data_IF_202209648057
#
_entry.id   IF_202209648057
#
_cell.length_a   1.000
_cell.length_b   1.000
_cell.length_c   1.000
_cell.angle_alpha   90.00
_cell.angle_beta   90.00
_cell.angle_gamma   90.00
#
_symmetry.space_group_name_H-M   'P 1'
#
loop_
_entity.id
_entity.type
_entity.pdbx_description
1 polymer ?
#
# COMPACT_ATOMS: atom_id res chain seq x y z
N UNK A 1 -11.81 14.59 -3.98
CA UNK A 1 -11.47 13.52 -4.99
C UNK A 1 -12.83 13.11 -5.68
N UNK A 2 -14.01 13.56 -5.15
CA UNK A 2 -15.03 12.99 -5.76
C UNK A 2 -15.75 14.32 -6.10
N UNK A 3 -16.34 14.28 -7.58
CA UNK A 3 -16.97 15.60 -8.21
C UNK A 3 -18.33 15.03 -7.51
N UNK A 4 -19.26 16.15 -7.45
CA UNK A 4 -20.69 15.84 -7.07
C UNK A 4 -21.53 14.78 -8.51
N UNK A 5 -22.23 13.95 -8.22
CA UNK A 5 -22.74 13.20 -9.35
C UNK A 5 -22.07 12.26 -9.96
N UNK A 6 -20.63 12.08 -9.63
CA UNK A 6 -20.10 10.92 -10.41
C UNK A 6 -21.15 9.58 -9.32
N UNK A 7 -21.24 8.35 -10.19
CA UNK A 7 -21.24 7.05 -9.61
C UNK A 7 -20.01 6.69 -8.46
N UNK A 8 -20.05 5.99 -7.30
CA UNK A 8 -19.60 5.51 -6.61
C UNK A 8 -19.61 3.72 -6.02
N UNK A 9 -18.64 3.40 -6.35
CA UNK A 9 -18.59 1.90 -5.80
C UNK A 9 -17.35 2.19 -4.94
N UNK A 10 -17.92 1.63 -3.16
CA UNK A 10 -17.36 1.58 -2.54
C UNK A 10 -17.09 0.19 -1.73
N UNK A 11 -15.66 -0.06 -1.70
CA UNK A 11 -14.92 -1.58 -1.27
C UNK A 11 -14.52 -1.22 0.14
N UNK A 12 -14.10 -2.45 0.87
CA UNK A 12 -14.20 -2.27 1.85
C UNK A 12 -12.52 -2.40 2.38
N UNK A 13 -11.50 -2.92 1.00
CA UNK A 13 -9.97 -2.85 1.21
C UNK A 13 -9.47 -2.54 -0.47
N UNK A 14 -8.12 -2.61 -0.12
CA UNK A 14 -7.27 -1.86 -1.89
C UNK A 14 -7.24 -3.35 -2.36
N UNK A 15 -7.61 -4.67 -2.06
CA UNK A 15 -7.32 -5.71 -3.35
C UNK A 15 -8.87 -6.03 -3.55
N UNK A 16 -10.30 -5.34 -3.04
CA UNK A 16 -11.35 -5.19 -3.71
C UNK A 16 -11.42 -4.38 -4.36
N UNK A 17 -10.76 -3.32 -4.54
CA UNK A 17 -10.58 -2.16 -5.52
C UNK A 17 -10.00 -2.70 -6.51
N UNK A 18 -8.73 -3.28 -6.90
CA UNK A 18 -7.96 -3.98 -7.57
C UNK A 18 -8.99 -4.91 -8.23
N UNK A 19 -9.74 -6.03 -7.66
CA UNK A 19 -10.02 -6.83 -8.06
C UNK A 19 -11.48 -6.21 -8.98
N UNK A 20 -12.00 -5.01 -8.86
CA UNK A 20 -12.85 -4.33 -9.40
C UNK A 20 -12.67 -3.45 -10.36
N UNK A 21 -11.43 -2.84 -10.55
CA UNK A 21 -10.71 -2.28 -11.79
C UNK A 21 -10.65 -3.58 -12.63
N UNK A 22 -9.76 -4.38 -12.56
CA UNK A 22 -9.86 -5.50 -13.63
C UNK A 22 -10.70 -5.85 -14.29
N UNK A 23 -11.81 -6.41 -13.60
CA UNK A 23 -12.72 -6.68 -13.79
C UNK A 23 -14.05 -5.46 -14.45
N UNK A 24 -13.24 -4.17 -14.76
CA UNK A 24 -14.07 -3.02 -15.45
C UNK A 24 -15.23 -2.00 -14.99
N UNK A 25 -15.01 -2.28 -13.36
CA UNK A 25 -16.06 -1.88 -12.47
C UNK A 25 -15.82 -0.34 -12.16
N UNK A 26 -14.61 -0.05 -12.80
CA UNK A 26 -14.49 1.42 -12.23
C UNK A 26 -13.08 2.02 -12.60
N UNK A 27 -12.60 3.14 -12.34
CA UNK A 27 -10.87 3.09 -12.15
C UNK A 27 -10.67 4.12 -10.98
N UNK A 28 -9.35 4.23 -10.77
CA UNK A 28 -9.06 5.47 -9.69
C UNK A 28 -7.72 4.56 -9.27
N UNK A 29 -7.62 5.11 -7.96
CA UNK A 29 -6.16 5.45 -7.78
C UNK A 29 -6.11 3.50 -6.92
N UNK A 30 -4.71 2.98 -7.07
CA UNK A 30 -4.40 2.17 -6.77
C UNK A 30 -2.85 1.98 -6.03
N UNK A 31 -2.04 1.20 -5.16
CA UNK A 31 -0.43 1.41 -4.74
C UNK A 31 -0.21 0.73 -5.99
N UNK A 32 1.05 1.00 -6.17
CA UNK A 32 1.65 0.83 -7.59
C UNK A 32 2.17 -0.79 -7.41
N UNK A 33 2.79 -1.07 -6.29
CA UNK A 33 3.31 -2.45 -6.04
C UNK A 33 2.32 -3.14 -6.44
N UNK A 34 1.14 -3.47 -6.07
CA UNK A 34 0.15 -4.44 -6.24
C UNK A 34 -0.78 -4.15 -7.18
N UNK A 35 -0.57 -2.96 -8.33
CA UNK A 35 -0.60 -2.85 -9.63
C UNK A 35 -0.04 -3.03 -10.64
N UNK A 36 1.25 -3.20 -10.07
CA UNK A 36 3.00 -3.32 -11.09
C UNK A 36 2.26 -4.85 -12.07
N UNK A 37 2.15 -6.09 -11.81
CA UNK A 37 1.93 -7.34 -12.29
C UNK A 37 0.94 -6.93 -13.61
N UNK A 38 -0.04 -6.07 -12.91
CA UNK A 38 -1.10 -6.50 -13.87
C UNK A 38 -0.49 -5.24 -15.00
N UNK A 39 0.02 -4.48 -14.99
CA UNK A 39 0.31 -3.45 -15.33
C UNK A 39 1.26 -3.70 -16.52
N UNK A 40 2.26 -4.56 -15.97
CA UNK A 40 3.16 -5.48 -17.05
C UNK A 40 2.44 -6.02 -18.00
N UNK A 41 1.04 -7.02 -17.16
CA UNK A 41 0.37 -7.74 -17.62
C UNK A 41 -0.67 -7.21 -19.15
N UNK A 42 -0.70 -5.86 -19.00
CA UNK A 42 -1.25 -4.65 -19.70
C UNK A 42 -3.17 -5.30 -19.08
N UNK A 43 -3.36 -6.02 -18.02
CA UNK A 43 -4.69 -6.18 -17.76
C UNK A 43 -4.90 -4.38 -17.17
N UNK A 44 -4.22 -3.67 -16.73
CA UNK A 44 -4.27 -2.09 -16.65
C UNK A 44 -3.44 -1.27 -17.05
N UNK A 45 -4.32 -0.31 -17.71
CA UNK A 45 -3.25 0.89 -18.06
C UNK A 45 -3.16 2.27 -16.78
N UNK A 46 -2.09 2.98 -16.53
CA UNK A 46 -1.83 3.21 -16.00
C UNK A 46 -2.41 4.80 -16.60
N UNK A 47 -3.00 5.66 -15.69
CA UNK A 47 -3.26 7.18 -16.17
C UNK A 47 -2.60 8.05 -15.03
N UNK A 48 -2.29 9.05 -16.02
CA UNK A 48 -1.72 10.23 -15.46
C UNK A 48 -2.72 11.29 -15.09
N UNK A 49 -2.62 12.35 -14.16
CA UNK A 49 -3.68 12.97 -13.44
C UNK A 49 -3.12 14.28 -12.88
N UNK A 50 -3.43 15.19 -13.16
CA UNK A 50 -3.50 16.67 -12.91
C UNK A 50 -3.10 16.66 -11.44
N UNK A 51 -2.60 15.89 -10.63
CA UNK A 51 -2.82 15.95 -9.08
C UNK A 51 -1.43 15.82 -9.15
N UNK A 52 -0.64 14.89 -10.20
CA UNK A 52 0.37 14.02 -9.68
C UNK A 52 0.38 13.08 -9.11
N UNK A 53 1.90 12.31 -9.11
CA UNK A 53 2.06 10.98 -8.22
C UNK A 53 1.90 11.44 -6.78
N UNK A 54 1.10 10.87 -6.08
CA UNK A 54 1.23 10.68 -4.59
C UNK A 54 2.25 9.54 -3.97
N UNK A 55 3.33 10.05 -3.31
CA UNK A 55 4.23 9.20 -2.51
C UNK A 55 3.77 9.22 -0.70
N UNK A 56 3.06 8.17 -0.36
CA UNK A 56 2.82 7.69 0.83
C UNK A 56 3.95 7.44 1.57
N UNK A 57 3.95 8.18 2.69
CA UNK A 57 5.09 8.15 3.69
C UNK A 57 4.26 6.88 4.61
N UNK A 58 5.36 5.96 4.92
CA UNK A 58 5.30 4.74 5.87
C UNK A 58 5.92 4.85 6.83
N UNK A 59 5.35 4.58 8.42
CA UNK A 59 5.84 5.12 9.63
C UNK A 59 5.55 3.93 10.37
N UNK A 60 6.44 3.42 11.36
CA UNK A 60 6.80 2.41 12.56
C UNK A 60 6.26 2.76 13.61
N UNK A 61 4.86 2.68 14.33
CA UNK A 61 4.59 3.24 15.81
C UNK A 61 4.93 2.20 17.03
N UNK A 62 4.91 2.29 18.18
CA UNK A 62 4.62 1.98 19.22
C UNK A 62 4.26 2.62 20.34
N UNK A 63 4.15 2.15 21.14
CA UNK A 63 3.44 2.59 22.38
C UNK A 63 4.97 2.42 23.15
N UNK A 64 4.99 4.04 23.62
CA UNK A 64 6.33 4.42 24.68
C UNK A 64 5.66 4.46 25.75
N UNK A 65 5.38 3.40 27.02
CA UNK A 65 4.62 3.57 28.07
C UNK A 65 5.86 4.54 29.04
N UNK A 66 6.58 4.07 29.22
CA UNK A 66 7.95 5.23 30.16
C UNK A 66 9.34 6.01 29.07
N UNK A 67 8.77 6.72 28.13
CA UNK A 67 9.44 7.45 26.90
C UNK A 67 10.45 6.80 26.22
N UNK A 68 11.46 7.26 25.20
CA UNK A 68 12.74 6.68 24.72
C UNK A 68 13.29 5.71 25.14
N UNK A 69 13.49 5.94 26.40
CA UNK A 69 14.63 5.31 27.55
C UNK A 69 14.19 3.86 28.06
N UNK A 70 12.87 3.84 27.61
CA UNK A 70 12.18 2.71 27.95
C UNK A 70 12.12 1.38 27.10
N UNK A 71 12.46 1.85 25.80
CA UNK A 71 11.95 0.98 24.65
C UNK A 71 13.24 -1.05 25.19
N UNK A 72 11.64 -1.74 25.12
CA UNK A 72 12.20 -2.96 25.93
C UNK A 72 13.08 -3.54 24.22
N UNK A 73 14.20 -4.51 25.11
CA UNK A 73 15.46 -5.70 24.21
C UNK A 73 14.69 -5.81 23.23
N UNK A 74 13.18 -6.50 23.11
CA UNK A 74 12.44 -6.80 21.83
C UNK A 74 12.34 -5.81 20.42
N UNK A 75 11.74 -5.03 21.76
CA UNK A 75 11.49 -3.90 20.23
C UNK A 75 12.41 -3.11 19.85
N UNK A 76 13.59 -2.78 20.33
CA UNK A 76 15.10 -2.33 19.87
C UNK A 76 15.70 -3.25 18.68
N UNK A 77 15.62 -4.51 19.15
CA UNK A 77 16.19 -5.56 18.36
C UNK A 77 15.20 -5.76 16.87
N UNK A 78 13.95 -5.51 17.06
CA UNK A 78 13.15 -5.70 16.08
C UNK A 78 13.08 -4.45 15.16
N UNK A 79 12.93 -2.90 15.54
CA UNK A 79 13.39 -1.59 14.79
C UNK A 79 14.70 -1.57 14.39
N UNK A 80 15.53 -2.35 14.64
CA UNK A 80 17.21 -2.58 13.82
C UNK A 80 16.89 -3.78 12.85
N UNK A 81 15.95 -4.76 13.00
CA UNK A 81 15.36 -5.47 11.77
C UNK A 81 14.81 -4.79 10.64
N UNK A 82 13.92 -3.60 10.92
CA UNK A 82 12.93 -2.88 10.09
C UNK A 82 14.06 -1.92 9.57
N UNK A 83 15.11 -1.65 10.20
CA UNK A 83 16.63 -0.69 9.43
C UNK A 83 16.72 -0.89 8.44
N UNK A 84 17.21 -2.51 8.27
CA UNK A 84 17.23 -3.56 6.58
C UNK A 84 15.98 -2.55 5.28
N UNK A 85 17.18 -2.09 4.84
CA UNK A 85 16.57 -1.58 2.99
C UNK A 85 16.03 -2.99 2.74
N UNK A 86 16.09 -4.07 2.73
CA UNK A 86 15.55 -5.36 2.13
C UNK A 86 14.38 -5.80 2.86
N UNK A 87 14.56 -5.66 4.61
CA UNK A 87 13.33 -6.10 5.22
C UNK A 87 11.73 -4.73 4.97
N UNK A 88 12.56 -3.20 4.89
CA UNK A 88 11.27 -2.28 3.93
C UNK A 88 10.66 -2.85 3.01
N UNK A 89 11.58 -3.41 2.22
CA UNK A 89 10.83 -3.12 0.48
C UNK A 89 10.08 -4.07 0.70
N UNK A 90 10.38 -5.61 1.32
CA UNK A 90 9.73 -6.93 1.42
C UNK A 90 8.31 -6.17 1.81
N UNK A 91 8.35 -5.51 3.22
CA UNK A 91 6.57 -5.21 3.49
C UNK A 91 5.97 -4.27 2.76
N UNK A 92 7.06 -3.60 1.80
CA UNK A 92 6.31 -2.76 1.11
C UNK A 92 5.64 -3.49 -0.23
N UNK A 93 6.46 -4.32 -0.73
CA UNK A 93 6.15 -5.21 -2.14
C UNK A 93 5.33 -6.59 -2.41
N UNK A 94 5.49 -7.26 -1.11
CA UNK A 94 5.15 -8.29 -1.12
C UNK A 94 3.52 -8.75 -0.33
N UNK A 95 2.89 -8.17 -1.23
CA UNK A 95 1.61 -7.77 -0.90
C UNK A 95 0.69 -9.22 -0.83
N UNK A 96 0.93 -9.99 -1.87
CA UNK A 96 0.36 -11.09 -2.21
C UNK A 96 0.37 -12.50 -0.92
N UNK A 97 0.05 -13.03 -0.67
CA UNK A 97 0.07 -14.03 0.16
C UNK A 97 0.77 -15.03 -0.55
N UNK A 98 1.82 -15.57 0.01
CA UNK A 98 2.44 -16.79 -1.26
C UNK A 98 0.92 -17.59 -1.98
N UNK A 99 1.52 -17.38 -3.18
CA UNK A 99 -0.36 -18.81 -3.77
C UNK A 99 0.67 -20.10 -2.82
N UNK A 100 -0.71 -20.92 -2.53
CA UNK A 100 -0.41 -22.27 -1.84
C UNK A 100 0.04 -23.48 -3.13
#
# INVERSE_FOLDING_TARGET
NLLPGQDVLTVPHMRAKLEAQLRGLGCGFLPEPMARAHLEAGHLVRRETVRGTFVGRMHYAWRAEHGVAGLGRALRWWLEQLRSPVTRRALLERHAAPRP
#
